data_IF_095220452545
#
_entry.id   IF_095220452545
#
_cell.length_a   1.000
_cell.length_b   1.000
_cell.length_c   1.000
_cell.angle_alpha   90.00
_cell.angle_beta   90.00
_cell.angle_gamma   90.00
#
_symmetry.space_group_name_H-M   'P 1'
#
loop_
_entity.id
_entity.type
_entity.pdbx_description
1 polymer ?
#
# COMPACT_ATOMS: atom_id res chain seq x y z
N UNK A 1 32.46 25.29 37.49
CA UNK A 1 32.47 23.70 36.39
C UNK A 1 30.81 23.74 36.73
N UNK A 2 30.21 24.27 36.08
CA UNK A 2 28.42 23.29 37.00
C UNK A 2 27.64 23.71 35.62
N UNK A 3 28.05 24.62 34.51
CA UNK A 3 26.99 25.03 33.86
C UNK A 3 26.45 23.77 32.08
N UNK A 4 27.11 22.81 32.37
CA UNK A 4 27.44 21.90 30.74
C UNK A 4 25.69 20.74 31.16
N UNK A 5 25.59 20.55 32.33
CA UNK A 5 24.33 19.56 32.52
C UNK A 5 22.92 20.37 32.70
N UNK A 6 22.95 21.98 32.71
CA UNK A 6 21.60 22.55 32.90
C UNK A 6 21.06 23.13 31.65
N UNK A 7 22.15 23.05 30.70
CA UNK A 7 21.48 23.33 29.40
C UNK A 7 21.11 22.24 28.32
N UNK A 8 21.42 20.90 28.50
CA UNK A 8 21.47 19.59 27.65
C UNK A 8 19.71 19.69 27.71
N UNK A 9 18.98 19.64 28.71
CA UNK A 9 17.53 19.71 28.59
C UNK A 9 17.12 20.04 27.82
N UNK A 10 17.06 21.80 27.80
CA UNK A 10 16.57 22.32 26.96
C UNK A 10 16.72 22.53 25.52
N UNK A 11 18.16 21.74 25.06
CA UNK A 11 18.66 21.83 24.00
C UNK A 11 17.97 20.58 23.07
N UNK A 12 18.21 19.65 24.38
CA UNK A 12 17.31 18.49 23.71
C UNK A 12 16.07 18.45 23.20
N UNK A 13 15.05 19.39 23.79
CA UNK A 13 13.73 19.58 23.15
C UNK A 13 13.81 20.45 22.23
N UNK A 14 14.95 21.54 22.30
CA UNK A 14 14.42 22.42 20.74
C UNK A 14 15.13 21.48 19.41
N UNK A 15 16.01 20.45 20.04
CA UNK A 15 16.34 19.55 18.98
C UNK A 15 15.81 18.56 18.17
N UNK A 16 14.38 17.90 19.13
CA UNK A 16 13.74 17.21 18.64
C UNK A 16 13.28 17.34 17.40
N UNK A 17 12.67 16.75 16.48
CA UNK A 17 12.02 16.46 15.49
C UNK A 17 10.17 16.66 16.31
N UNK A 18 10.10 16.33 17.43
CA UNK A 18 8.51 15.98 17.77
C UNK A 18 8.28 16.83 18.76
N UNK A 19 7.20 17.49 18.27
CA UNK A 19 6.34 18.52 19.04
C UNK A 19 6.39 18.48 20.76
N UNK A 20 6.58 18.92 21.40
CA UNK A 20 6.18 18.79 22.90
C UNK A 20 5.56 19.75 23.64
N UNK A 21 4.89 19.66 23.99
CA UNK A 21 3.71 20.69 24.93
C UNK A 21 3.68 19.85 26.43
N UNK A 22 3.39 20.80 27.19
CA UNK A 22 3.48 20.55 28.61
C UNK A 22 2.61 21.15 28.94
N UNK A 23 1.70 20.96 30.12
CA UNK A 23 0.34 21.84 30.39
C UNK A 23 -0.09 21.54 31.91
N UNK A 24 0.50 22.62 32.31
CA UNK A 24 0.11 22.37 34.19
C UNK A 24 -1.56 22.67 34.28
N UNK A 25 -1.76 22.16 35.51
CA UNK A 25 -2.97 21.88 36.28
C UNK A 25 -4.08 22.68 36.18
N UNK A 26 -3.35 23.92 35.56
CA UNK A 26 -4.04 25.78 35.51
C UNK A 26 -4.75 25.53 34.12
N UNK A 27 -4.44 24.45 33.04
CA UNK A 27 -4.45 24.82 31.91
C UNK A 27 -3.45 25.35 31.41
N UNK A 28 -2.54 26.01 31.97
CA UNK A 28 -1.45 27.17 31.24
C UNK A 28 -0.48 25.99 30.41
N UNK A 29 -0.12 26.10 29.12
CA UNK A 29 1.12 25.99 28.29
C UNK A 29 2.34 25.97 28.94
N UNK A 30 3.12 25.40 29.80
CA UNK A 30 4.25 25.63 30.05
C UNK A 30 6.08 25.11 29.27
N UNK A 31 5.46 24.50 28.96
CA UNK A 31 6.68 23.89 27.65
C UNK A 31 5.96 23.74 26.04
N UNK A 32 6.78 24.14 24.99
CA UNK A 32 6.52 24.41 23.71
C UNK A 32 7.13 24.50 23.20
N UNK A 33 8.37 23.52 22.61
CA UNK A 33 9.27 23.77 21.39
C UNK A 33 9.31 24.32 20.22
N UNK A 34 10.12 24.05 19.63
CA UNK A 34 10.50 24.74 17.89
C UNK A 34 9.47 23.72 17.21
N UNK A 35 9.44 22.60 17.57
CA UNK A 35 8.96 21.59 16.54
C UNK A 35 7.28 21.53 17.14
N UNK A 36 6.88 21.76 17.90
CA UNK A 36 5.88 21.91 18.35
C UNK A 36 4.87 23.24 17.72
N UNK A 37 5.82 24.38 17.73
CA UNK A 37 5.11 25.79 16.90
C UNK A 37 5.06 25.47 15.35
N UNK A 38 6.40 24.18 14.85
CA UNK A 38 6.18 24.35 12.93
C UNK A 38 4.68 23.36 12.62
N UNK A 39 4.50 22.52 14.02
CA UNK A 39 3.34 21.67 13.39
C UNK A 39 2.25 22.08 13.43
N UNK A 40 1.81 22.66 15.21
CA UNK A 40 0.87 23.78 15.39
C UNK A 40 0.80 25.02 14.29
N UNK A 41 1.36 25.62 13.74
CA UNK A 41 1.44 26.76 13.55
C UNK A 41 1.05 27.92 14.39
N UNK A 42 1.74 28.02 15.59
CA UNK A 42 1.77 28.96 16.65
C UNK A 42 3.09 29.18 16.83
N UNK A 43 3.50 30.44 17.54
CA UNK A 43 4.34 31.05 17.93
C UNK A 43 4.76 31.07 19.49
N UNK A 44 5.84 30.52 19.92
CA UNK A 44 6.39 30.01 21.19
C UNK A 44 5.52 31.51 22.75
N UNK A 45 5.90 32.70 21.93
CA UNK A 45 5.41 33.59 22.69
C UNK A 45 3.88 33.89 22.73
N UNK A 46 3.15 33.68 21.62
CA UNK A 46 1.16 33.38 21.81
C UNK A 46 0.80 32.41 22.27
N UNK A 47 1.92 31.33 22.83
CA UNK A 47 1.05 29.99 23.97
C UNK A 47 2.05 30.23 24.85
N UNK A 48 3.22 30.29 25.15
CA UNK A 48 3.92 29.76 26.75
C UNK A 48 2.79 31.04 27.93
N UNK A 49 2.30 30.73 28.97
CA UNK A 49 2.08 30.98 30.03
C UNK A 49 0.08 30.79 29.64
N UNK A 50 -0.28 30.69 28.43
CA UNK A 50 -2.05 30.96 28.27
C UNK A 50 -2.27 29.88 28.14
N UNK A 51 -3.50 29.76 28.18
CA UNK A 51 -4.73 29.02 28.47
C UNK A 51 -4.53 27.95 27.52
N UNK A 52 -4.19 26.56 27.31
CA UNK A 52 -4.44 25.22 26.28
C UNK A 52 -6.11 25.66 25.61
N UNK A 53 -7.15 25.63 26.18
CA UNK A 53 -8.54 25.74 25.93
C UNK A 53 -8.52 27.33 25.10
N UNK A 54 -8.25 28.28 25.48
CA UNK A 54 -8.19 29.20 24.86
C UNK A 54 -7.81 29.38 23.78
N UNK A 55 -6.70 28.62 23.51
CA UNK A 55 -5.46 28.91 22.25
C UNK A 55 -6.22 27.69 21.02
N UNK A 56 -6.33 26.94 21.35
CA UNK A 56 -6.68 25.60 20.86
C UNK A 56 -7.80 25.09 20.65
N UNK A 57 -9.04 25.10 21.29
CA UNK A 57 -10.18 25.06 20.99
C UNK A 57 -10.94 25.87 19.94
N UNK A 58 -10.74 26.82 19.66
CA UNK A 58 -11.49 27.79 18.70
C UNK A 58 -11.07 27.12 17.53
N UNK A 59 -9.97 26.47 17.19
CA UNK A 59 -9.48 26.38 15.92
C UNK A 59 -9.87 25.09 15.34
N UNK A 60 -10.84 25.06 14.82
CA UNK A 60 -11.21 23.65 14.19
C UNK A 60 -10.63 22.84 13.05
N UNK A 61 -9.27 23.75 12.77
CA UNK A 61 -8.63 22.65 11.79
C UNK A 61 -7.39 21.90 13.10
N UNK A 62 -8.09 22.20 14.16
CA UNK A 62 -7.08 21.13 15.65
C UNK A 62 -7.72 20.90 16.36
N UNK A 63 -9.59 20.64 16.01
CA UNK A 63 -10.30 19.66 16.60
C UNK A 63 -9.96 18.57 17.16
N UNK A 64 -9.23 17.63 16.52
CA UNK A 64 -9.06 16.28 17.07
C UNK A 64 -8.28 16.21 17.57
N UNK A 65 -6.89 16.91 18.00
CA UNK A 65 -5.57 17.28 18.46
C UNK A 65 -6.30 17.90 20.02
N UNK A 66 -7.14 18.62 19.82
CA UNK A 66 -7.71 19.22 21.12
C UNK A 66 -8.48 18.66 21.69
N UNK A 67 -9.15 17.43 21.35
CA UNK A 67 -10.38 16.40 21.82
C UNK A 67 -9.46 15.50 22.98
N UNK A 68 -8.47 14.87 22.10
CA UNK A 68 -8.04 14.45 22.36
C UNK A 68 -6.93 14.66 23.64
N UNK A 69 -6.75 15.93 23.54
CA UNK A 69 -5.56 16.23 24.96
C UNK A 69 -6.62 16.63 25.89
N UNK A 70 -7.76 16.69 25.56
CA UNK A 70 -8.77 17.06 26.89
C UNK A 70 -9.62 16.02 27.24
N UNK A 71 -9.73 15.23 26.85
CA UNK A 71 -10.26 13.84 26.62
C UNK A 71 -9.62 13.01 27.95
N UNK A 72 -7.80 13.14 27.77
CA UNK A 72 -7.13 12.32 28.51
C UNK A 72 -7.41 13.21 29.88
N UNK A 73 -7.37 14.51 29.98
CA UNK A 73 -7.78 15.53 31.23
C UNK A 73 -8.85 14.55 31.70
N UNK A 74 -10.18 14.07 31.52
CA UNK A 74 -10.88 14.26 32.36
C UNK A 74 -10.78 12.50 32.24
N UNK A 75 -9.63 11.71 32.11
CA UNK A 75 -9.39 10.64 32.45
C UNK A 75 -9.67 9.22 31.99
N UNK A 76 -10.83 10.18 30.84
CA UNK A 76 -12.11 8.74 29.54
C UNK A 76 -10.80 7.81 28.69
N UNK A 77 -9.80 8.88 28.45
CA UNK A 77 -8.80 7.86 27.37
C UNK A 77 -7.33 8.14 28.44
N UNK A 78 -7.50 6.60 29.06
CA UNK A 78 -5.63 6.35 29.88
C UNK A 78 -4.84 7.00 28.68
N UNK A 79 -4.19 8.03 29.03
CA UNK A 79 -3.36 8.30 28.59
C UNK A 79 -2.50 7.33 27.96
N UNK A 80 -1.88 7.54 26.39
CA UNK A 80 -1.86 6.72 25.17
C UNK A 80 -1.49 7.48 23.98
N UNK A 81 -1.19 6.61 22.56
CA UNK A 81 -0.82 6.93 21.59
C UNK A 81 -2.34 6.91 20.91
N UNK A 82 -2.20 8.12 19.89
CA UNK A 82 -3.47 8.05 19.04
C UNK A 82 -3.03 8.91 17.60
N UNK A 83 -3.72 8.53 16.17
CA UNK A 83 -3.74 9.23 15.23
C UNK A 83 -4.46 10.51 15.14
N UNK A 84 -4.10 11.52 14.99
CA UNK A 84 -5.05 12.48 14.26
C UNK A 84 -4.91 13.27 13.08
N UNK A 85 -5.87 13.82 12.71
CA UNK A 85 -5.95 14.65 11.53
C UNK A 85 -5.70 16.16 12.06
N UNK A 86 -5.43 16.67 11.44
CA UNK A 86 -5.30 18.19 11.60
C UNK A 86 -5.17 19.31 9.89
N UNK A 87 -5.29 20.26 10.28
CA UNK A 87 -6.35 20.79 8.44
C UNK A 87 -5.33 22.28 8.51
N UNK A 88 -3.83 22.24 9.13
CA UNK A 88 -3.25 23.66 9.26
C UNK A 88 -2.86 24.45 7.91
N UNK A 89 -3.80 25.69 7.71
CA UNK A 89 -3.91 26.26 6.58
C UNK A 89 -4.80 25.84 5.56
N UNK A 90 -5.26 24.29 5.79
CA UNK A 90 -6.28 23.54 5.03
C UNK A 90 -5.36 22.64 4.07
N UNK A 91 -3.95 22.32 4.92
CA UNK A 91 -4.04 20.87 4.07
C UNK A 91 -3.75 19.96 5.27
N UNK A 92 -4.48 18.58 4.53
CA UNK A 92 -4.25 17.25 5.75
C UNK A 92 -3.07 16.87 6.03
N UNK A 93 -3.00 16.76 7.78
CA UNK A 93 -1.68 15.96 8.33
C UNK A 93 -1.90 15.45 9.24
N UNK A 94 -1.59 14.03 9.42
CA UNK A 94 -1.57 12.91 10.19
C UNK A 94 -0.43 13.12 11.49
N UNK A 95 -0.76 13.29 12.52
CA UNK A 95 -0.23 13.36 13.66
C UNK A 95 -0.29 12.47 14.43
N UNK A 96 1.32 11.66 14.64
CA UNK A 96 1.10 10.79 16.08
C UNK A 96 1.00 11.58 17.57
N UNK A 97 0.34 11.27 18.14
CA UNK A 97 0.16 11.96 19.25
C UNK A 97 0.21 11.30 20.42
N UNK A 98 1.48 11.71 21.40
CA UNK A 98 1.21 10.65 23.08
C UNK A 98 0.68 11.50 23.80
N UNK A 99 0.08 11.16 24.62
CA UNK A 99 -0.14 12.15 26.28
C UNK A 99 -0.40 11.11 27.34
N UNK A 100 0.48 11.98 28.20
CA UNK A 100 0.83 11.23 29.47
C UNK A 100 0.68 12.28 30.73
N UNK A 101 0.38 11.83 32.00
CA UNK A 101 0.10 12.66 33.21
C UNK A 101 1.69 12.17 33.63
N UNK A 102 2.23 13.76 34.45
CA UNK A 102 2.71 13.80 35.26
C UNK A 102 1.80 13.77 36.73
N UNK A 103 2.27 12.66 37.65
CA UNK A 103 1.87 12.76 38.99
C UNK A 103 2.52 13.29 40.00
N UNK A 104 2.32 13.91 40.35
CA UNK A 104 3.39 14.92 41.80
C UNK A 104 2.78 14.03 43.10
N UNK A 105 3.59 13.00 43.62
CA UNK A 105 3.11 13.00 45.00
C UNK A 105 3.59 13.47 46.11
N UNK A 106 2.42 14.58 46.83
CA UNK A 106 2.32 15.14 48.14
C UNK A 106 2.19 14.56 49.07
N UNK A 107 2.37 13.62 50.37
CA UNK A 107 2.18 12.91 50.66
C UNK A 107 1.94 11.39 50.13
N UNK A 108 0.87 10.86 51.03
CA UNK A 108 0.50 9.67 50.65
C UNK A 108 -0.85 9.80 49.09
N UNK A 109 -0.91 10.99 48.38
CA UNK A 109 -2.12 11.13 47.45
C UNK A 109 -1.35 11.28 46.53
N UNK A 110 -1.40 11.20 45.31
CA UNK A 110 -0.69 11.11 43.98
C UNK A 110 -1.79 12.00 43.43
N UNK A 111 -1.67 13.24 42.95
CA UNK A 111 -2.15 14.09 42.32
C UNK A 111 -2.12 14.74 40.97
N UNK A 112 -2.62 15.00 39.72
CA UNK A 112 -1.86 15.31 38.37
C UNK A 112 -1.46 16.65 38.44
N UNK A 113 -0.14 16.44 38.00
CA UNK A 113 0.47 17.73 38.38
C UNK A 113 0.48 18.54 36.92
N UNK A 114 0.79 18.01 35.96
CA UNK A 114 1.16 18.48 34.73
C UNK A 114 0.82 16.84 33.82
N UNK A 115 -0.21 17.34 32.18
CA UNK A 115 -0.25 17.07 31.08
C UNK A 115 1.17 17.35 29.94
N UNK A 116 1.47 15.96 29.63
CA UNK A 116 2.51 16.24 28.54
C UNK A 116 1.65 15.13 27.32
N UNK A 117 2.30 16.50 26.09
CA UNK A 117 1.72 16.01 25.00
C UNK A 117 2.66 15.85 24.11
N UNK A 118 3.16 14.65 23.56
CA UNK A 118 4.37 14.52 22.61
C UNK A 118 3.40 14.28 21.13
N UNK A 119 4.29 15.12 20.33
CA UNK A 119 3.17 14.38 18.62
C UNK A 119 4.11 14.81 17.83
N UNK A 120 4.42 13.98 16.57
CA UNK A 120 5.19 13.64 15.54
C UNK A 120 3.86 13.72 14.43
N UNK A 121 4.53 14.46 13.54
CA UNK A 121 4.21 14.53 11.60
C UNK A 121 4.91 13.44 11.34
N UNK A 122 3.57 12.11 10.43
CA UNK A 122 3.44 11.16 10.62
C UNK A 122 3.05 11.31 9.08
N UNK A 123 2.72 12.18 8.07
CA UNK A 123 2.14 12.50 7.14
C UNK A 123 2.86 11.45 6.04
N UNK A 124 4.11 12.01 6.07
CA UNK A 124 4.70 11.49 4.66
C UNK A 124 5.00 9.94 5.45
N UNK A 125 5.28 9.86 6.61
CA UNK A 125 5.84 8.34 6.98
C UNK A 125 4.35 7.12 6.77
N UNK A 126 3.38 7.73 6.66
CA UNK A 126 1.55 6.96 6.57
C UNK A 126 1.37 6.97 4.79
N UNK A 127 2.13 8.07 3.98
CA UNK A 127 1.73 8.21 2.29
C UNK A 127 2.52 7.08 2.30
N UNK A 128 3.56 6.88 2.16
CA UNK A 128 4.74 6.10 1.99
C UNK A 128 4.24 4.46 2.18
N UNK A 129 3.71 4.28 3.57
CA UNK A 129 3.32 3.35 4.23
C UNK A 129 2.26 2.50 2.89
N UNK A 130 1.07 3.60 2.92
CA UNK A 130 0.10 3.27 1.93
C UNK A 130 0.75 2.76 0.68
N UNK A 131 1.54 3.48 0.23
CA UNK A 131 1.83 3.41 -1.34
C UNK A 131 2.64 1.77 -1.24
N UNK A 132 3.49 1.83 -0.29
CA UNK A 132 4.06 0.48 -0.14
C UNK A 132 2.76 -0.66 0.02
N UNK A 133 2.21 -0.60 0.72
CA UNK A 133 1.26 -1.69 0.95
C UNK A 133 -0.01 -1.72 -0.21
N UNK A 134 -0.18 -0.67 -1.43
CA UNK A 134 -0.74 -0.99 -2.85
C UNK A 134 0.19 -1.30 -3.41
N UNK A 135 1.71 -1.20 -3.58
CA UNK A 135 2.88 -1.78 -4.26
C UNK A 135 2.39 -3.32 -4.26
N UNK A 136 2.42 -4.08 -2.81
CA UNK A 136 2.28 -5.09 -2.46
C UNK A 136 1.43 -5.71 -3.20
N UNK A 137 0.09 -5.33 -2.96
CA UNK A 137 -1.28 -6.08 -3.79
C UNK A 137 -1.14 -6.12 -4.58
N UNK A 138 -0.94 -4.82 -5.62
CA UNK A 138 -0.15 -4.77 -6.99
C UNK A 138 0.97 -6.26 -7.77
N UNK A 139 1.50 -6.44 -6.89
CA UNK A 139 2.47 -7.44 -6.73
C UNK A 139 1.96 -8.91 -7.00
N UNK A 140 1.77 -9.31 -5.92
CA UNK A 140 0.41 -9.96 -5.48
C UNK A 140 -0.81 -10.83 -6.50
N UNK A 141 -1.54 -9.46 -7.07
CA UNK A 141 -2.31 -9.64 -7.78
C UNK A 141 -1.57 -10.32 -9.48
N UNK A 142 -0.20 -9.54 -9.73
CA UNK A 142 0.52 -9.68 -11.04
C UNK A 142 0.97 -11.36 -10.96
N UNK A 143 1.67 -11.42 -9.80
CA UNK A 143 1.92 -13.28 -9.79
C UNK A 143 0.80 -14.22 -9.83
N UNK A 144 -0.21 -13.81 -9.35
CA UNK A 144 -1.19 -14.41 -9.49
C UNK A 144 -2.15 -15.08 -10.82
N UNK A 145 -1.84 -13.70 -11.78
CA UNK A 145 -2.02 -13.81 -13.44
C UNK A 145 -1.29 -14.60 -13.70
N UNK A 146 0.27 -14.25 -13.59
CA UNK A 146 1.18 -14.86 -14.11
C UNK A 146 1.45 -16.41 -13.80
N UNK A 147 1.06 -16.54 -13.02
CA UNK A 147 0.80 -18.43 -12.44
C UNK A 147 -0.41 -19.25 -13.58
N UNK A 148 -1.20 -18.52 -13.52
CA UNK A 148 -2.32 -18.75 -14.30
C UNK A 148 -2.06 -18.89 -15.75
N UNK A 149 -1.42 -18.16 -15.93
CA UNK A 149 -0.82 -17.93 -17.62
C UNK A 149 0.03 -18.83 -17.60
N UNK A 150 0.94 -19.27 -16.57
CA UNK A 150 1.87 -20.36 -16.72
C UNK A 150 1.54 -21.78 -17.26
N UNK A 151 0.45 -22.04 -16.15
CA UNK A 151 -0.34 -23.21 -16.14
C UNK A 151 -1.10 -23.58 -17.23
N UNK A 152 -1.79 -22.22 -18.18
CA UNK A 152 -2.18 -22.06 -19.17
C UNK A 152 -1.91 -22.91 -20.63
N UNK A 153 -0.32 -21.80 -20.33
CA UNK A 153 1.17 -22.61 -21.84
C UNK A 153 1.45 -23.98 -20.96
N UNK A 154 1.43 -24.80 -19.80
CA UNK A 154 1.94 -25.94 -20.23
C UNK A 154 0.68 -26.93 -20.58
N UNK A 155 -0.42 -26.78 -20.62
CA UNK A 155 -1.52 -27.65 -20.67
C UNK A 155 -1.61 -27.04 -22.12
N UNK A 156 -1.22 -26.04 -22.59
CA UNK A 156 -1.36 -26.08 -24.21
C UNK A 156 0.36 -26.58 -24.56
N UNK A 157 1.73 -26.81 -23.96
CA UNK A 157 2.21 -27.46 -24.97
C UNK A 157 2.33 -28.96 -24.90
N UNK A 158 1.65 -28.94 -23.65
CA UNK A 158 0.99 -31.25 -23.49
C UNK A 158 -0.14 -31.63 -24.37
N UNK A 159 -0.79 -30.68 -24.97
CA UNK A 159 -1.77 -30.88 -26.05
C UNK A 159 -1.22 -30.46 -27.50
N UNK A 160 -0.36 -29.70 -27.61
CA UNK A 160 0.66 -29.68 -28.83
C UNK A 160 1.40 -30.90 -29.07
N UNK A 161 1.96 -31.52 -28.11
CA UNK A 161 2.87 -32.71 -27.81
C UNK A 161 1.65 -33.67 -28.37
N UNK A 162 0.87 -34.19 -27.67
CA UNK A 162 0.02 -35.06 -27.46
C UNK A 162 -0.25 -35.15 -29.57
N UNK A 163 -0.57 -33.74 -30.22
CA UNK A 163 -1.11 -33.35 -31.54
C UNK A 163 -0.29 -34.12 -32.50
N UNK A 164 1.48 -33.37 -32.54
CA UNK A 164 2.38 -33.67 -32.44
C UNK A 164 2.55 -35.12 -32.69
N UNK A 165 2.47 -35.84 -31.74
CA UNK A 165 2.98 -37.36 -32.24
C UNK A 165 1.96 -38.05 -33.00
N UNK A 166 0.46 -37.75 -32.78
CA UNK A 166 -0.94 -38.57 -33.83
C UNK A 166 -0.10 -37.83 -35.27
N UNK A 167 -0.03 -36.77 -35.83
CA UNK A 167 0.36 -36.33 -36.78
C UNK A 167 1.57 -37.22 -37.52
N UNK A 168 2.51 -37.46 -36.94
CA UNK A 168 3.51 -37.98 -36.64
C UNK A 168 3.14 -39.31 -37.26
N UNK A 169 2.20 -40.41 -36.41
CA UNK A 169 1.81 -41.39 -36.80
C UNK A 169 1.24 -41.40 -37.94
N UNK A 170 0.04 -40.86 -38.13
CA UNK A 170 -0.49 -40.77 -39.18
C UNK A 170 0.57 -40.69 -40.81
N UNK A 171 1.38 -39.72 -40.70
CA UNK A 171 2.42 -39.18 -42.08
C UNK A 171 3.10 -40.91 -41.59
N UNK A 172 4.01 -41.64 -40.89
CA UNK A 172 4.33 -42.90 -40.73
C UNK A 172 3.50 -43.65 -41.48
N UNK A 173 2.09 -44.06 -40.97
CA UNK A 173 1.57 -45.04 -41.66
C UNK A 173 1.26 -44.31 -43.07
N UNK A 174 1.15 -43.61 -43.89
CA UNK A 174 0.75 -43.02 -44.86
C UNK A 174 2.00 -43.27 -45.73
N UNK A 175 3.27 -43.16 -45.21
CA UNK A 175 4.45 -43.50 -46.04
C UNK A 175 4.97 -45.00 -46.28
N UNK A 176 4.33 -45.79 -45.01
CA UNK A 176 4.33 -47.29 -45.21
C UNK A 176 3.12 -47.57 -46.38
N UNK A 177 2.18 -47.17 -45.94
CA UNK A 177 1.09 -47.70 -47.08
C UNK A 177 1.03 -47.64 -48.57
N UNK A 178 2.03 -46.34 -48.92
CA UNK A 178 2.26 -45.86 -50.33
C UNK A 178 3.78 -47.15 -50.88
N UNK A 179 4.45 -47.72 -49.73
CA UNK A 179 5.40 -48.52 -49.96
C UNK A 179 5.06 -49.46 -50.41
N UNK A 180 4.28 -50.27 -49.43
CA UNK A 180 3.21 -51.24 -50.06
C UNK A 180 2.72 -51.68 -51.23
N UNK A 181 1.79 -50.52 -51.25
CA UNK A 181 1.19 -49.81 -52.69
C UNK A 181 2.10 -49.99 -53.92
N UNK A 182 3.33 -49.63 -53.78
CA UNK A 182 4.56 -49.79 -54.67
C UNK A 182 5.34 -51.28 -55.03
N UNK A 183 4.84 -51.75 -53.99
CA UNK A 183 5.35 -53.49 -53.91
C UNK A 183 4.30 -54.57 -54.44
N UNK A 184 3.30 -54.16 -54.38
CA UNK A 184 2.29 -55.12 -55.03
C UNK A 184 2.61 -55.41 -56.59
N UNK A 185 2.79 -56.62 -56.71
CA UNK A 185 3.27 -56.96 -58.06
C UNK A 185 1.53 -56.77 -59.02
N UNK A 186 1.83 -56.09 -60.28
CA UNK A 186 1.04 -55.44 -60.87
C UNK A 186 -0.01 -56.48 -61.44
N UNK A 187 -0.18 -57.59 -60.96
CA UNK A 187 -0.93 -58.72 -61.16
C UNK A 187 -2.21 -58.66 -60.48
N UNK A 188 -2.57 -57.53 -59.42
CA UNK A 188 -3.67 -57.24 -58.68
C UNK A 188 -4.31 -56.02 -59.34
N UNK A 189 -4.05 -55.20 -60.11
CA UNK A 189 -4.56 -54.30 -60.57
C UNK A 189 -4.97 -54.79 -61.86
N UNK A 190 -6.59 -55.76 -61.66
CA UNK A 190 -7.62 -56.35 -62.40
C UNK A 190 -8.46 -55.36 -62.88
N UNK A 191 -8.56 -54.81 -64.19
CA UNK A 191 -9.81 -53.77 -65.29
C UNK A 191 -9.52 -52.52 -64.41
N UNK A 192 -8.86 -51.49 -65.53
CA UNK A 192 -9.21 -50.46 -66.06
C UNK A 192 -9.73 -50.98 -66.92
N UNK A 193 -11.17 -50.94 -67.88
CA UNK A 193 -12.00 -50.99 -68.54
C UNK A 193 -11.96 -49.37 -69.11
N UNK A 194 -10.50 -49.55 -70.05
CA UNK A 194 -11.17 -48.62 -71.77
C UNK A 194 -12.47 -48.57 -72.06
N UNK A 195 -12.27 -47.17 -72.48
CA UNK A 195 -13.56 -46.61 -73.07
C UNK A 195 -14.60 -46.07 -72.55
N UNK A 196 -14.87 -44.45 -72.04
CA UNK A 196 -15.61 -44.06 -73.39
C UNK A 196 -15.36 -42.34 -73.45
N UNK A 197 -15.17 -41.92 -74.65
CA UNK A 197 -14.78 -40.74 -75.11
C UNK A 197 -16.27 -40.05 -75.83
N UNK A 198 -16.54 -39.39 -74.83
CA UNK A 198 -17.72 -37.94 -75.74
C UNK A 198 -17.85 -37.34 -74.76
N UNK A 199 -17.42 -36.12 -75.28
CA UNK A 199 -18.49 -34.94 -75.22
C UNK A 199 -19.21 -34.20 -74.38
N UNK A 200 -19.29 -32.91 -73.50
CA UNK A 200 -19.79 -31.98 -73.43
C UNK A 200 -18.79 -30.75 -73.07
N UNK A 201 -18.59 -29.64 -74.03
CA UNK A 201 -18.17 -28.51 -73.92
C UNK A 201 -19.36 -27.84 -73.25
N UNK A 202 -18.81 -26.92 -72.22
CA UNK A 202 -19.58 -25.13 -72.55
C UNK A 202 -20.22 -24.97 -71.58
N UNK A 203 -19.44 -23.65 -70.71
CA UNK A 203 -19.02 -22.10 -70.84
C UNK A 203 -18.50 -21.71 -69.72
N UNK A 204 -17.72 -21.11 -70.26
CA UNK A 204 -16.66 -19.70 -69.11
C UNK A 204 -17.55 -18.77 -68.72
N UNK A 205 -17.28 -18.40 -67.19
CA UNK A 205 -17.26 -16.84 -67.17
C UNK A 205 -17.10 -16.67 -65.14
N UNK A 206 -15.66 -16.11 -65.12
CA UNK A 206 -15.45 -14.91 -65.24
C UNK A 206 -16.26 -13.90 -64.09
N UNK A 207 -15.56 -13.56 -63.16
CA UNK A 207 -16.00 -11.93 -62.44
C UNK A 207 -16.51 -12.74 -60.97
N UNK A 208 -15.08 -11.65 -60.07
CA UNK A 208 -14.46 -10.77 -59.82
C UNK A 208 -14.04 -10.31 -58.30
#
# INVERSE_FOLDING_TARGET
MTDGSANIHGRVLENLLDGVMVIERGGAVTVFNAAAARILGAAPDEVLGRSFAELFVPHAELEEFTELVLSTVTGEAGGGRQVVTLYPGGEARSLSVATSYIRQTVGEASAPAALIAVFSDITELRELRETELRMAKAVEAQHGELQAAYRQIEERNETLDRTLKKVQAARIGATALASVCSWLPARMCGSRSTASTSRFSTARRIRR
#
